data_IF_471270330900
#
_entry.id   IF_471270330900
#
_cell.length_a   1.000
_cell.length_b   1.000
_cell.length_c   1.000
_cell.angle_alpha   90.00
_cell.angle_beta   90.00
_cell.angle_gamma   90.00
#
_symmetry.space_group_name_H-M   'P 1'
#
loop_
_entity.id
_entity.type
_entity.pdbx_description
1 polymer ?
#
# COMPACT_ATOMS: atom_id res chain seq x y z
N UNK A 1 9.82 -1.86 10.73
CA UNK A 1 10.12 -0.26 11.35
C UNK A 1 9.50 -0.39 12.39
N UNK A 2 8.28 -0.92 12.19
CA UNK A 2 7.11 -0.59 13.42
C UNK A 2 7.79 -1.77 14.93
N UNK A 3 8.69 -2.16 14.37
CA UNK A 3 9.75 -3.39 15.38
C UNK A 3 10.26 -2.80 15.87
N UNK A 4 11.12 -1.92 15.60
CA UNK A 4 11.99 -0.49 15.93
C UNK A 4 11.22 0.34 17.00
N UNK A 5 10.05 0.76 16.44
CA UNK A 5 8.83 1.64 17.14
C UNK A 5 8.57 0.83 18.81
N UNK A 6 8.15 -0.28 18.29
CA UNK A 6 7.74 -1.18 19.70
C UNK A 6 9.04 -1.35 20.71
N UNK A 7 10.28 -1.24 20.23
CA UNK A 7 11.29 -1.86 21.12
C UNK A 7 12.08 -0.27 21.67
N UNK A 8 11.66 1.42 21.10
CA UNK A 8 11.58 2.15 21.52
C UNK A 8 11.17 2.79 22.44
N UNK A 9 9.72 2.46 22.26
CA UNK A 9 8.11 3.22 23.26
C UNK A 9 8.23 2.24 24.60
N UNK A 10 8.57 1.03 24.08
CA UNK A 10 7.94 0.01 25.52
C UNK A 10 9.42 0.07 26.10
N UNK A 11 10.32 0.35 25.51
CA UNK A 11 11.99 0.30 26.36
C UNK A 11 11.95 1.65 27.51
N UNK A 12 11.43 3.01 26.31
CA UNK A 12 11.19 3.47 27.26
C UNK A 12 10.11 4.23 28.33
N UNK A 13 9.21 3.90 27.99
CA UNK A 13 7.98 3.59 28.95
C UNK A 13 7.48 2.78 30.18
N UNK A 14 8.47 1.78 29.56
CA UNK A 14 7.90 -0.33 30.57
C UNK A 14 6.44 -0.21 29.95
N UNK A 15 5.76 0.85 29.34
CA UNK A 15 3.87 0.04 28.93
C UNK A 15 4.28 -0.12 27.73
N UNK A 16 2.97 -1.44 27.30
CA UNK A 16 2.19 -1.64 26.41
C UNK A 16 2.01 -0.32 25.00
N UNK A 17 3.08 -0.27 24.39
CA UNK A 17 2.82 0.41 23.00
C UNK A 17 1.23 1.01 22.44
N UNK A 18 1.33 -0.24 21.63
CA UNK A 18 -0.11 -0.26 20.59
C UNK A 18 -0.99 -1.56 20.51
N UNK A 19 -2.18 -1.58 21.07
CA UNK A 19 -3.02 -3.42 21.05
C UNK A 19 -3.41 -3.53 19.82
N UNK A 20 -3.05 -2.93 18.44
CA UNK A 20 -3.70 -3.34 17.34
C UNK A 20 -2.58 -2.59 16.10
N UNK A 21 -2.20 -3.45 15.51
CA UNK A 21 -1.46 -3.45 14.35
C UNK A 21 -2.05 -4.02 12.92
N UNK A 22 -2.54 -3.02 12.03
CA UNK A 22 -2.91 -3.01 11.01
C UNK A 22 -1.93 -2.74 9.74
N UNK A 23 -1.68 -4.07 9.06
CA UNK A 23 -0.60 -3.80 7.72
C UNK A 23 -1.68 -3.62 7.00
N UNK A 24 -1.25 -3.31 5.74
CA UNK A 24 -1.66 -3.22 4.05
C UNK A 24 -1.21 -4.25 3.25
N UNK A 25 -1.63 -5.18 2.92
CA UNK A 25 -0.37 -5.94 2.09
C UNK A 25 -0.20 -4.89 0.70
N UNK A 26 0.64 -5.78 -0.11
CA UNK A 26 1.47 -4.86 -1.40
C UNK A 26 0.52 -4.70 -2.42
N UNK A 27 0.72 -3.73 -3.09
CA UNK A 27 0.05 -3.52 -4.69
C UNK A 27 1.42 -4.49 -5.41
N UNK A 28 0.48 -5.11 -6.74
CA UNK A 28 1.35 -5.36 -7.42
C UNK A 28 1.16 -5.22 -8.70
N UNK A 29 1.94 -4.77 -10.37
CA UNK A 29 1.75 -4.13 -10.75
C UNK A 29 1.90 -5.66 -12.30
N UNK A 30 0.88 -5.48 -12.86
CA UNK A 30 1.06 -6.41 -13.96
C UNK A 30 1.28 -8.03 -13.72
N UNK A 31 1.30 -8.73 -12.11
CA UNK A 31 1.56 -10.12 -11.84
C UNK A 31 3.23 -9.33 -11.45
N UNK A 32 3.81 -8.65 -11.38
CA UNK A 32 4.76 -8.51 -10.53
C UNK A 32 5.18 -7.84 -9.44
N UNK A 33 6.04 -7.54 -8.14
CA UNK A 33 6.48 -6.88 -7.44
C UNK A 33 6.61 -5.31 -7.97
N UNK A 34 5.99 -4.51 -7.86
CA UNK A 34 5.93 -3.10 -7.85
C UNK A 34 7.33 -1.95 -7.18
N UNK A 35 8.15 -1.89 -8.22
CA UNK A 35 9.80 -1.00 -7.96
C UNK A 35 10.02 -0.22 -8.64
N UNK A 36 11.05 1.10 -8.37
CA UNK A 36 11.23 1.96 -9.16
C UNK A 36 12.81 0.92 -10.10
N UNK A 37 12.98 0.25 -9.91
CA UNK A 37 14.39 -0.18 -10.70
C UNK A 37 13.20 -1.29 -11.52
N UNK A 38 12.48 -1.46 -11.69
CA UNK A 38 11.56 -2.05 -12.75
C UNK A 38 11.21 -1.61 -13.64
N UNK A 39 10.99 0.10 -13.29
CA UNK A 39 10.09 1.08 -14.04
C UNK A 39 8.74 0.78 -13.80
N UNK A 40 8.00 -0.50 -13.41
CA UNK A 40 6.48 -0.40 -13.27
C UNK A 40 5.95 -0.10 -12.35
N UNK A 41 6.16 1.11 -11.62
CA UNK A 41 4.94 1.84 -10.85
C UNK A 41 4.57 2.55 -11.62
N UNK A 42 3.46 3.38 -10.74
CA UNK A 42 2.70 4.38 -10.93
C UNK A 42 2.54 5.48 -10.04
N UNK A 43 2.89 6.63 -9.77
CA UNK A 43 2.35 7.42 -8.76
C UNK A 43 0.98 7.48 -9.25
N UNK A 44 -0.25 8.52 -8.63
CA UNK A 44 -1.51 9.01 -8.48
C UNK A 44 -1.31 9.79 -9.56
N UNK A 45 -0.13 10.44 -9.39
CA UNK A 45 -0.25 11.98 -10.61
C UNK A 45 -0.31 10.83 -12.07
N UNK A 46 0.32 10.81 -12.31
CA UNK A 46 0.94 9.55 -13.75
C UNK A 46 -0.84 8.74 -13.75
N UNK A 47 -1.29 8.77 -12.88
CA UNK A 47 -3.04 8.17 -13.29
C UNK A 47 -3.54 8.94 -13.61
N UNK A 48 -3.77 10.22 -13.20
CA UNK A 48 -4.56 11.47 -13.10
C UNK A 48 -3.84 12.43 -14.46
N UNK A 49 -3.19 12.44 -14.92
CA UNK A 49 -2.27 12.87 -16.03
C UNK A 49 -2.79 11.75 -16.87
N UNK A 50 -3.07 10.64 -16.73
CA UNK A 50 -3.56 9.85 -18.27
C UNK A 50 -5.17 9.73 -18.38
N UNK A 51 -5.86 10.40 -17.43
CA UNK A 51 -7.09 10.57 -17.97
C UNK A 51 -7.95 9.84 -16.65
N UNK A 52 -7.44 9.20 -15.98
CA UNK A 52 -8.08 8.58 -14.88
C UNK A 52 -8.68 9.67 -13.47
N UNK A 53 -9.49 9.22 -13.27
CA UNK A 53 -9.97 10.13 -11.92
C UNK A 53 -9.85 9.41 -10.38
N UNK A 54 -9.50 10.09 -9.23
CA UNK A 54 -8.88 9.53 -8.27
C UNK A 54 -10.28 8.68 -7.91
N UNK A 55 -11.57 8.66 -7.85
CA UNK A 55 -12.79 7.55 -7.51
C UNK A 55 -12.25 6.85 -8.26
N UNK A 56 -11.93 6.49 -9.75
CA UNK A 56 -11.69 5.10 -10.38
C UNK A 56 -10.53 4.35 -9.74
N UNK A 57 -9.09 5.17 -9.39
CA UNK A 57 -8.49 4.70 -8.41
C UNK A 57 -8.67 4.13 -7.01
N UNK A 58 -9.38 4.90 -6.58
CA UNK A 58 -9.87 4.26 -4.96
C UNK A 58 -10.65 3.18 -5.10
N UNK A 59 -11.55 3.37 -5.88
CA UNK A 59 -12.88 2.12 -6.10
C UNK A 59 -12.08 0.93 -6.13
N UNK A 60 -10.57 0.99 -7.52
CA UNK A 60 -10.17 -0.39 -7.44
C UNK A 60 -9.43 -0.72 -6.37
N UNK A 61 -8.69 0.29 -5.60
CA UNK A 61 -8.03 -0.02 -4.16
C UNK A 61 -9.10 -0.63 -2.99
N UNK A 62 -10.34 -0.62 -3.19
CA UNK A 62 -11.35 -1.18 -2.24
C UNK A 62 -11.52 -2.44 -2.93
N UNK A 63 -11.67 -2.96 -3.95
CA UNK A 63 -11.94 -3.99 -4.72
C UNK A 63 -11.37 -4.94 -4.22
N UNK A 64 -10.43 -5.25 -3.13
CA UNK A 64 -9.54 -6.21 -2.57
C UNK A 64 -10.09 -5.77 -0.75
N UNK A 65 -9.96 -7.41 -0.30
CA UNK A 65 -9.76 -6.69 1.23
C UNK A 65 -8.13 -6.32 0.99
N UNK A 66 -7.98 -5.47 2.06
CA UNK A 66 -6.76 -4.58 2.49
C UNK A 66 -5.70 -5.32 2.83
N UNK A 67 -6.29 -6.86 3.22
CA UNK A 67 -5.02 -7.42 3.57
C UNK A 67 -4.74 -8.62 2.76
N UNK A 68 -5.00 -8.57 1.60
CA UNK A 68 -4.57 -9.45 0.23
C UNK A 68 -4.20 -8.64 -0.70
N UNK A 69 -3.04 -9.10 -2.00
CA UNK A 69 -2.60 -8.71 -2.54
C UNK A 69 -3.60 -8.05 -3.64
N UNK A 70 -3.47 -6.84 -4.28
CA UNK A 70 -4.07 -6.10 -5.30
C UNK A 70 -3.46 -6.35 -6.62
N UNK A 71 -3.42 -7.12 -7.82
CA UNK A 71 -2.78 -6.66 -9.11
C UNK A 71 -3.45 -5.54 -9.62
N UNK A 72 -2.49 -4.90 -9.58
CA UNK A 72 -2.69 -3.16 -10.67
C UNK A 72 -2.57 -3.84 -11.89
N UNK A 73 -4.04 -3.69 -12.64
CA UNK A 73 -3.78 -3.63 -14.09
C UNK A 73 -4.76 -2.44 -14.55
N UNK A 74 -4.69 -1.88 -15.88
CA UNK A 74 -5.10 -0.74 -16.67
C UNK A 74 -6.30 -1.38 -17.14
N UNK A 75 -6.65 -2.71 -17.41
CA UNK A 75 -7.91 -3.21 -17.72
C UNK A 75 -8.86 -3.01 -16.57
N UNK A 76 -8.32 -3.13 -15.15
CA UNK A 76 -8.94 -3.42 -13.79
C UNK A 76 -9.23 -1.87 -13.60
N UNK A 77 -8.80 -0.93 -13.85
CA UNK A 77 -8.77 0.66 -13.65
C UNK A 77 -9.99 0.75 -14.54
#
# INVERSE_FOLDING_TARGET
HHENEIAQSEGCTGKPFVRHWLHAEHLIVNGKKMSKSLGNFYTLRDLLEKGYTGVEVRTLLLSTHYRTQLNFTFEGL
#
